data_IF_567726657183
#
_entry.id   IF_567726657183
#
_cell.length_a   1.000
_cell.length_b   1.000
_cell.length_c   1.000
_cell.angle_alpha   90.00
_cell.angle_beta   90.00
_cell.angle_gamma   90.00
#
_symmetry.space_group_name_H-M   'P 1'
#
loop_
_entity.id
_entity.type
_entity.pdbx_description
1 polymer ?
#
# COMPACT_ATOMS: atom_id res chain seq x y z
N UNK A 1 18.94 -15.64 2.99
CA UNK A 1 19.75 -14.36 3.40
C UNK A 1 18.67 -14.49 4.54
N UNK A 2 19.11 -14.24 5.86
CA UNK A 2 18.62 -14.09 7.03
C UNK A 2 17.91 -12.60 6.54
N UNK A 3 15.99 -13.07 7.38
CA UNK A 3 15.41 -12.03 7.42
C UNK A 3 15.41 -10.49 8.18
N UNK A 4 15.38 -9.08 7.96
CA UNK A 4 16.58 -8.78 8.38
C UNK A 4 14.41 -7.78 9.02
N UNK A 5 14.70 -8.14 10.43
CA UNK A 5 13.33 -6.56 10.82
C UNK A 5 12.97 -5.51 10.24
N UNK A 6 12.57 -4.93 9.95
CA UNK A 6 12.31 -3.25 9.40
C UNK A 6 12.32 -2.58 10.31
N UNK A 7 13.30 -1.68 10.30
CA UNK A 7 13.90 -0.97 10.92
C UNK A 7 13.52 0.45 10.81
N UNK A 8 13.15 0.77 9.27
CA UNK A 8 13.08 2.21 9.04
C UNK A 8 11.80 2.63 7.96
N UNK A 9 12.23 2.23 6.83
CA UNK A 9 10.64 2.32 5.75
C UNK A 9 11.01 0.94 5.05
N UNK A 10 9.41 0.63 4.60
CA UNK A 10 9.09 -0.02 3.37
C UNK A 10 7.97 0.06 3.18
N UNK A 11 7.82 -0.13 1.68
CA UNK A 11 6.34 0.04 0.56
C UNK A 11 6.03 -1.06 0.50
N UNK A 12 4.76 -1.33 0.21
CA UNK A 12 4.28 -2.12 -0.29
C UNK A 12 3.05 -2.18 -1.60
N UNK A 13 2.80 -3.09 -2.43
CA UNK A 13 1.12 -2.66 -3.07
C UNK A 13 0.04 -4.49 -2.75
N UNK A 14 -0.73 -4.27 -2.62
CA UNK A 14 -1.75 -5.71 -2.59
C UNK A 14 -1.95 -5.68 -4.23
N UNK A 15 -2.67 -6.49 -4.90
CA UNK A 15 -3.42 -6.14 -5.85
C UNK A 15 -4.76 -6.38 -5.45
N UNK A 16 -5.23 -5.96 -6.81
CA UNK A 16 -7.11 -6.66 -6.54
C UNK A 16 -7.22 -8.20 -6.54
N UNK A 17 -6.11 -9.18 -6.68
CA UNK A 17 -6.23 -10.75 -6.66
C UNK A 17 -5.66 -10.75 -5.46
N UNK A 18 -4.78 -9.61 -4.42
CA UNK A 18 -4.39 -10.23 -3.36
C UNK A 18 -2.68 -10.80 -3.62
N UNK A 19 -2.05 -10.62 -4.55
CA UNK A 19 -0.65 -10.41 -4.47
C UNK A 19 0.17 -8.93 -3.97
N UNK A 20 0.66 -9.74 -3.09
CA UNK A 20 1.76 -8.68 -2.14
C UNK A 20 3.25 -8.23 -3.04
N UNK A 21 3.35 -6.84 -3.48
CA UNK A 21 4.82 -6.49 -4.34
C UNK A 21 5.15 -5.41 -3.76
N UNK A 22 6.43 -5.68 -3.14
CA UNK A 22 7.57 -5.30 -2.50
C UNK A 22 7.81 -3.57 -3.33
N UNK A 23 7.94 -2.70 -2.72
CA UNK A 23 8.54 -1.57 -3.40
C UNK A 23 9.59 -1.63 -3.01
N UNK A 24 10.45 -1.36 -3.92
CA UNK A 24 12.30 -0.53 -4.08
C UNK A 24 12.94 0.69 -3.61
N UNK A 25 11.30 1.22 -4.59
CA UNK A 25 12.11 3.01 -4.75
C UNK A 25 10.79 3.46 -4.01
N UNK A 26 9.76 4.12 -4.80
CA UNK A 26 8.38 4.92 -3.84
C UNK A 26 7.57 4.42 -4.90
N UNK A 27 6.14 4.43 -4.38
CA UNK A 27 4.91 3.68 -4.88
C UNK A 27 4.61 4.24 -6.52
N UNK A 28 4.68 5.57 -6.70
CA UNK A 28 4.22 5.94 -7.77
C UNK A 28 5.74 5.66 -9.17
N UNK A 29 6.90 5.75 -8.48
CA UNK A 29 7.65 4.84 -9.33
C UNK A 29 7.95 3.78 -10.12
N UNK A 30 6.88 2.79 -9.07
CA UNK A 30 6.82 0.97 -8.92
C UNK A 30 5.80 1.26 -9.93
N UNK A 31 4.56 2.38 -9.99
CA UNK A 31 3.66 2.46 -10.95
C UNK A 31 3.95 2.39 -12.67
N UNK A 32 4.93 3.60 -12.94
CA UNK A 32 5.34 4.06 -13.80
C UNK A 32 6.77 3.12 -14.54
N UNK A 33 7.44 2.60 -13.37
CA UNK A 33 8.37 1.24 -14.76
C UNK A 33 7.35 -0.12 -14.62
N UNK A 34 6.02 -0.39 -14.07
CA UNK A 34 5.24 -1.55 -14.58
C UNK A 34 3.71 -1.06 -14.81
N UNK A 35 3.45 -0.10 -16.01
CA UNK A 35 2.42 0.60 -16.10
C UNK A 35 1.18 -0.68 -16.55
N UNK A 36 1.91 -2.10 -17.48
CA UNK A 36 0.86 -3.02 -17.56
C UNK A 36 0.28 -3.64 -15.86
N UNK A 37 1.07 -3.90 -15.16
CA UNK A 37 0.55 -4.85 -13.73
C UNK A 37 -0.33 -3.61 -13.35
N UNK A 38 -0.31 -2.39 -13.24
CA UNK A 38 -0.80 -1.55 -12.72
C UNK A 38 -2.26 -1.53 -13.83
N UNK A 39 -2.51 -1.86 -15.36
CA UNK A 39 -3.26 -1.50 -16.16
C UNK A 39 -3.57 0.26 -16.28
N UNK A 40 -2.21 0.77 -16.19
CA UNK A 40 -2.08 2.16 -15.69
C UNK A 40 -1.48 2.94 -17.63
N UNK A 41 -2.19 3.69 -17.75
CA UNK A 41 -2.09 4.52 -18.66
C UNK A 41 -0.84 5.43 -18.82
N UNK A 42 0.33 5.55 -19.61
CA UNK A 42 1.88 6.37 -18.40
C UNK A 42 1.18 7.79 -19.45
N UNK A 43 -0.08 8.02 -20.43
CA UNK A 43 -0.40 9.46 -21.37
C UNK A 43 -0.92 9.95 -20.10
N UNK A 44 -2.09 9.06 -20.24
CA UNK A 44 -3.03 10.14 -18.97
C UNK A 44 -2.16 10.31 -17.81
N UNK A 45 -1.31 9.75 -17.09
CA UNK A 45 -0.80 9.98 -16.27
C UNK A 45 -0.10 10.91 -16.27
N UNK A 46 0.52 11.06 -17.58
CA UNK A 46 2.01 12.07 -17.75
C UNK A 46 0.68 13.72 -17.90
N UNK A 47 -0.33 13.35 -18.49
CA UNK A 47 -1.51 14.67 -18.37
C UNK A 47 -1.54 15.56 -17.10
N UNK A 48 -2.23 14.14 -16.27
CA UNK A 48 -1.82 14.84 -14.64
C UNK A 48 -0.83 15.31 -14.11
N UNK A 49 0.32 15.57 -14.29
CA UNK A 49 1.58 16.08 -13.92
C UNK A 49 1.78 17.20 -14.51
N UNK A 50 1.35 17.21 -15.68
CA UNK A 50 1.68 18.60 -16.44
C UNK A 50 -0.06 19.40 -16.16
N UNK A 51 -1.12 18.82 -15.99
CA UNK A 51 -2.06 20.09 -15.26
C UNK A 51 -1.73 20.44 -13.87
N UNK A 52 -1.53 19.70 -13.18
CA UNK A 52 -0.54 20.68 -11.88
C UNK A 52 0.70 21.25 -11.66
N UNK A 53 1.53 21.05 -13.30
CA UNK A 53 2.99 21.96 -13.07
C UNK A 53 3.74 21.14 -12.90
N UNK A 54 3.51 19.66 -12.11
CA UNK A 54 4.54 18.82 -11.11
C UNK A 54 5.76 18.13 -12.07
N UNK A 55 7.02 17.77 -11.81
CA UNK A 55 7.86 17.15 -12.42
C UNK A 55 7.17 15.46 -12.33
N UNK A 56 7.35 14.84 -13.78
CA UNK A 56 7.16 13.64 -13.95
C UNK A 56 7.87 12.93 -12.71
N UNK A 57 6.76 11.85 -12.21
CA UNK A 57 7.36 10.90 -11.29
C UNK A 57 7.45 11.76 -9.57
N UNK A 58 7.06 13.12 -9.69
CA UNK A 58 7.27 14.05 -8.33
C UNK A 58 6.32 13.48 -7.25
N UNK A 59 6.45 13.54 -6.09
CA UNK A 59 5.31 13.75 -4.93
C UNK A 59 4.77 14.79 -5.18
N UNK A 60 2.82 14.93 -4.87
CA UNK A 60 2.61 15.94 -5.34
C UNK A 60 1.11 15.74 -5.76
N UNK A 61 0.22 16.49 -5.94
CA UNK A 61 -1.27 16.14 -6.08
C UNK A 61 -1.10 15.38 -7.69
N UNK A 62 -1.02 15.28 -8.29
CA UNK A 62 -0.68 14.35 -9.60
C UNK A 62 -0.23 13.18 -8.89
N UNK A 63 0.78 13.19 -8.88
CA UNK A 63 1.18 11.50 -7.60
C UNK A 63 0.35 10.90 -6.74
N UNK A 64 -0.76 12.30 -6.31
CA UNK A 64 -2.07 11.97 -4.67
C UNK A 64 -3.47 11.45 -5.95
N UNK A 65 -3.78 12.19 -6.86
CA UNK A 65 -4.66 11.65 -7.77
C UNK A 65 -4.50 10.03 -8.59
N UNK A 66 -3.21 9.32 -8.93
CA UNK A 66 -3.01 8.78 -9.55
C UNK A 66 -3.09 7.13 -8.23
N UNK A 67 -2.04 7.62 -7.15
CA UNK A 67 -2.61 6.68 -6.21
C UNK A 67 -3.67 6.40 -5.86
N UNK A 68 -5.08 7.74 -5.64
CA UNK A 68 -6.23 7.43 -5.17
C UNK A 68 -7.22 6.26 -6.23
N UNK A 69 -6.76 6.86 -7.71
CA UNK A 69 -7.63 5.73 -8.81
C UNK A 69 -7.09 4.38 -8.51
N UNK A 70 -6.00 3.95 -8.44
CA UNK A 70 -5.27 3.05 -8.04
C UNK A 70 -5.81 1.90 -7.22
N UNK A 71 -6.19 2.86 -5.52
CA UNK A 71 -7.01 2.69 -4.52
C UNK A 71 -8.50 2.14 -5.04
N UNK A 72 -9.12 2.47 -5.71
CA UNK A 72 -10.09 2.67 -6.13
C UNK A 72 -10.79 1.70 -7.23
N UNK A 73 -9.39 1.16 -8.09
CA UNK A 73 -9.75 0.28 -8.65
C UNK A 73 -9.38 -1.34 -7.71
N UNK A 74 -9.32 -1.13 -6.33
CA UNK A 74 -9.28 -2.26 -5.68
C UNK A 74 -7.93 -2.72 -5.18
N UNK A 75 -6.55 -1.65 -5.20
CA UNK A 75 -5.57 -1.46 -5.11
C UNK A 75 -5.01 -1.70 -3.62
N UNK A 76 -4.39 -2.30 -2.38
CA UNK A 76 -3.85 -1.47 -1.66
C UNK A 76 -2.46 -1.26 -1.24
N UNK A 77 -2.50 0.41 -0.84
CA UNK A 77 -1.26 1.16 -1.01
C UNK A 77 -1.32 1.03 0.70
N UNK A 78 0.28 0.11 1.01
CA UNK A 78 0.68 -0.06 1.94
C UNK A 78 2.28 1.30 2.32
N UNK A 79 2.41 1.62 3.28
CA UNK A 79 3.72 2.40 3.57
C UNK A 79 3.66 2.39 5.31
N UNK A 80 5.18 1.54 5.67
CA UNK A 80 5.69 1.76 6.70
C UNK A 80 6.20 2.67 7.08
N UNK A 81 6.56 3.45 8.26
CA UNK A 81 7.72 4.06 8.70
C UNK A 81 7.90 3.97 9.97
N UNK A 82 8.59 4.46 10.53
CA UNK A 82 9.51 3.86 11.89
C UNK A 82 8.90 3.70 12.98
N UNK A 83 7.71 4.07 13.28
CA UNK A 83 6.15 4.06 14.12
C UNK A 83 4.84 3.73 13.93
N UNK A 84 5.18 3.31 12.45
CA UNK A 84 3.41 2.87 12.13
C UNK A 84 3.45 2.57 10.35
N UNK A 85 2.45 2.02 9.93
CA UNK A 85 1.44 1.45 8.81
C UNK A 85 1.12 2.85 8.58
N UNK A 86 0.90 3.61 7.54
CA UNK A 86 0.08 4.18 6.66
C UNK A 86 -0.76 3.26 5.47
N UNK A 87 -2.16 2.75 5.81
CA UNK A 87 -2.76 1.89 4.39
C UNK A 87 -3.53 2.54 3.95
N UNK A 88 -3.91 2.32 2.84
CA UNK A 88 -4.83 3.17 1.46
C UNK A 88 -5.59 1.94 1.27
N UNK A 89 -6.86 1.44 1.23
CA UNK A 89 -8.05 0.47 1.11
C UNK A 89 -9.37 1.47 0.06
N UNK A 90 -9.72 1.32 -1.05
CA UNK A 90 -10.94 1.80 -1.25
C UNK A 90 -12.10 1.71 -0.24
N UNK A 91 -12.32 0.87 0.05
CA UNK A 91 -13.34 0.45 1.50
C UNK A 91 -12.55 -0.62 2.41
N UNK A 92 -12.90 -0.85 3.86
CA UNK A 92 -12.37 -2.10 4.70
C UNK A 92 -13.68 -2.90 5.09
N UNK A 93 -14.03 -3.15 3.44
CA UNK A 93 -14.48 -4.20 4.18
C UNK A 93 -13.87 -6.16 4.43
N UNK A 94 -14.90 -7.19 4.02
CA UNK A 94 -14.39 -8.35 4.52
C UNK A 94 -13.24 -8.85 3.30
N UNK A 95 -13.01 -8.26 2.24
CA UNK A 95 -12.18 -8.65 0.89
C UNK A 95 -10.95 -8.11 1.64
N UNK A 96 -10.86 -6.49 1.39
CA UNK A 96 -10.10 -5.63 2.20
C UNK A 96 -9.10 -6.17 3.54
N UNK A 97 -9.99 -6.85 4.65
CA UNK A 97 -9.64 -7.21 5.63
C UNK A 97 -8.96 -8.50 4.95
N UNK A 98 -9.68 -9.69 4.83
CA UNK A 98 -8.75 -10.88 4.27
C UNK A 98 -7.42 -10.51 3.66
N UNK A 99 -6.98 -9.72 2.60
CA UNK A 99 -5.75 -9.46 2.09
C UNK A 99 -4.94 -9.05 2.94
N UNK A 100 -5.43 -7.96 3.88
CA UNK A 100 -4.56 -7.08 4.67
C UNK A 100 -3.90 -7.91 6.15
N UNK A 101 -4.90 -9.09 6.45
CA UNK A 101 -4.71 -10.24 7.80
C UNK A 101 -3.79 -11.19 7.10
N UNK A 102 -4.22 -11.51 5.55
CA UNK A 102 -3.07 -12.80 4.95
C UNK A 102 -1.03 -11.69 4.92
N UNK A 103 -1.69 -10.54 4.18
CA UNK A 103 -0.10 -9.07 4.70
C UNK A 103 0.50 -9.48 5.84
N UNK A 104 -0.64 -9.04 6.93
CA UNK A 104 -0.13 -8.74 8.55
C UNK A 104 0.68 -10.65 8.54
N UNK A 105 0.16 -11.65 8.56
CA UNK A 105 0.61 -13.13 8.67
C UNK A 105 2.02 -13.52 8.08
N UNK A 106 1.85 -12.67 6.62
CA UNK A 106 3.22 -13.35 5.54
C UNK A 106 4.30 -12.35 6.08
N UNK A 107 3.81 -11.11 6.53
CA UNK A 107 5.24 -9.69 6.80
C UNK A 107 5.94 -10.67 8.01
N UNK A 108 4.92 -10.99 8.92
CA UNK A 108 5.42 -11.31 10.33
C UNK A 108 6.09 -12.62 10.60
N UNK A 109 5.19 -13.54 9.70
CA UNK A 109 6.07 -15.22 9.76
C UNK A 109 7.05 -15.30 9.18
N UNK A 110 7.13 -14.81 8.05
CA UNK A 110 7.78 -15.37 6.17
C UNK A 110 9.11 -14.42 6.04
N UNK A 111 8.09 -13.07 6.34
CA UNK A 111 9.18 -12.06 5.46
C UNK A 111 8.53 -11.90 4.05
N UNK A 112 8.61 -10.94 3.40
CA UNK A 112 8.09 -10.02 2.17
C UNK A 112 9.90 -9.24 1.80
N UNK A 113 10.09 -10.29 0.58
CA UNK A 113 11.77 -10.25 -0.02
C UNK A 113 12.52 -9.21 0.96
N UNK A 114 12.96 -9.97 2.22
CA UNK A 114 13.56 -9.98 3.24
C UNK A 114 13.55 -9.07 3.91
N UNK A 115 12.31 -8.39 4.10
CA UNK A 115 11.56 -7.40 4.99
C UNK A 115 10.57 -8.53 6.05
N UNK A 116 10.68 -7.80 7.72
CA UNK A 116 10.08 -9.14 8.79
C UNK A 116 9.49 -7.84 9.57
N UNK A 117 8.43 -7.77 9.85
CA UNK A 117 8.09 -7.11 10.93
C UNK A 117 7.61 -7.71 12.26
N UNK A 118 8.42 -7.47 13.00
CA UNK A 118 9.04 -8.34 14.44
C UNK A 118 7.82 -7.15 15.75
N UNK A 119 7.26 -6.11 15.18
CA UNK A 119 6.33 -5.61 16.50
C UNK A 119 4.57 -5.65 15.88
N UNK A 120 3.99 -7.17 16.52
CA UNK A 120 2.78 -7.17 16.25
C UNK A 120 1.86 -6.20 16.73
N UNK A 121 2.46 -5.47 17.65
CA UNK A 121 1.54 -4.29 18.27
C UNK A 121 1.71 -2.91 17.79
N UNK A 122 2.83 -3.20 16.30
CA UNK A 122 2.79 -1.40 15.06
C UNK A 122 1.44 -0.93 14.95
N UNK A 123 1.06 0.49 15.18
CA UNK A 123 0.03 0.97 14.47
C UNK A 123 -0.13 1.08 13.00
N UNK A 124 -1.62 0.28 12.29
CA UNK A 124 -1.71 0.32 11.23
C UNK A 124 -3.09 1.24 10.99
N UNK A 125 -2.53 2.36 10.66
CA UNK A 125 -3.48 3.70 10.55
C UNK A 125 -4.45 3.30 8.98
N UNK A 126 -5.67 2.92 8.76
CA UNK A 126 -5.83 2.29 7.35
C UNK A 126 -6.91 3.40 7.23
N UNK A 127 -7.27 3.77 5.94
CA UNK A 127 -7.52 5.44 5.40
C UNK A 127 -8.57 4.77 4.26
N UNK A 128 -9.66 5.02 4.43
CA UNK A 128 -10.66 4.67 3.22
C UNK A 128 -10.48 5.50 2.28
N UNK A 129 -11.04 5.74 1.21
CA UNK A 129 -10.83 6.66 -0.04
C UNK A 129 -12.26 6.50 -1.11
N UNK A 130 -13.41 5.38 -0.41
CA UNK A 130 -14.70 5.72 -1.28
C UNK A 130 -15.73 6.45 -0.11
N UNK A 131 -16.28 7.34 -0.50
CA UNK A 131 -17.48 7.88 0.23
C UNK A 131 -17.52 9.58 1.08
N UNK A 132 -16.52 8.65 1.77
CA UNK A 132 -15.86 9.89 3.04
C UNK A 132 -14.18 9.07 3.49
N UNK A 133 -13.65 10.20 3.89
CA UNK A 133 -12.25 9.41 4.51
C UNK A 133 -12.88 8.60 5.67
N UNK A 134 -13.05 7.83 6.11
CA UNK A 134 -12.90 6.68 7.37
C UNK A 134 -11.34 6.34 7.87
N UNK A 135 -11.07 6.50 9.08
CA UNK A 135 -9.91 6.36 10.14
C UNK A 135 -10.08 4.82 10.14
N UNK A 136 -9.48 4.24 10.31
CA UNK A 136 -9.19 3.18 11.63
C UNK A 136 -7.85 2.89 11.93
N UNK A 137 -7.90 2.70 13.73
CA UNK A 137 -6.34 1.87 13.71
C UNK A 137 -6.79 0.79 14.27
N UNK A 138 -6.06 -0.06 13.45
CA UNK A 138 -5.84 -1.60 13.93
C UNK A 138 -4.00 -1.83 14.54
N UNK A 139 -3.86 -2.99 14.80
CA UNK A 139 -2.55 -3.69 14.98
C UNK A 139 -2.98 -4.68 13.73
N UNK A 140 -1.25 -5.06 13.83
CA UNK A 140 -1.25 -6.48 13.29
C UNK A 140 -2.01 -7.81 13.64
N UNK A 141 -1.90 -7.93 14.96
CA UNK A 141 -2.27 -8.91 15.78
C UNK A 141 -4.14 -8.84 15.67
N UNK A 142 -4.47 -7.47 16.12
CA UNK A 142 -6.06 -7.30 15.48
C UNK A 142 -6.43 -7.98 13.79
N UNK A 143 -5.43 -7.40 12.69
CA UNK A 143 -5.63 -7.62 11.44
C UNK A 143 -5.41 -9.16 11.20
N UNK A 144 -5.05 -9.60 11.94
CA UNK A 144 -4.14 -11.47 11.95
C UNK A 144 -5.83 -11.73 12.35
N UNK A 145 -6.66 -11.77 13.74
CA UNK A 145 -7.24 -11.84 14.36
C UNK A 145 -8.82 -11.74 13.73
N UNK A 146 -8.77 -10.91 12.64
CA UNK A 146 -10.35 -10.73 11.84
C UNK A 146 -10.96 -11.11 10.57
N UNK A 147 -10.10 -12.78 10.76
CA UNK A 147 -10.63 -12.76 9.70
C UNK A 147 -10.33 -14.79 10.06
N UNK A 148 -11.41 -14.85 11.41
CA UNK A 148 -11.49 -16.58 11.59
C UNK A 148 -13.00 -16.55 10.94
#
# INVERSE_FOLDING_TARGET
MTPSAIKNTAAFWISPEGMILPVKTNHIDFVIQHPALFAADLDVMRQRYQIHNEPWGSEGKARHEIICDLVLQGWIRIRRYRHSYSINVRQLDNIALKRLSHFARLIADTGVEGSFEADLYMPCNIIELHHHHQHHQLTFSQLQEKVQ
#
